data_IF_531256361882
#
_entry.id   IF_531256361882
#
_cell.length_a   1.000
_cell.length_b   1.000
_cell.length_c   1.000
_cell.angle_alpha   90.00
_cell.angle_beta   90.00
_cell.angle_gamma   90.00
#
_symmetry.space_group_name_H-M   'P 1'
#
loop_
_entity.id
_entity.type
_entity.pdbx_description
1 polymer ?
#
# COMPACT_ATOMS: atom_id res chain seq x y z
N UNK A 1 57.30 28.38 15.42
CA UNK A 1 56.31 28.21 15.88
C UNK A 1 55.08 28.15 14.55
N UNK A 2 54.56 26.88 14.58
CA UNK A 2 54.42 25.44 13.41
C UNK A 2 53.10 26.55 12.43
N UNK A 3 53.05 26.43 10.99
CA UNK A 3 52.03 26.09 10.48
C UNK A 3 52.48 24.68 9.23
N UNK A 4 51.71 23.71 9.36
CA UNK A 4 52.07 22.79 8.05
C UNK A 4 50.56 23.23 7.44
N UNK A 5 50.21 23.77 6.17
CA UNK A 5 49.70 23.37 4.78
C UNK A 5 49.68 21.85 4.68
N UNK A 6 48.66 20.76 4.48
CA UNK A 6 48.44 19.27 3.82
C UNK A 6 48.16 19.96 2.42
N UNK A 7 49.29 19.81 1.50
CA UNK A 7 48.65 19.19 -0.14
C UNK A 7 48.85 17.85 -0.32
N UNK A 8 47.63 17.07 -0.98
CA UNK A 8 47.65 15.94 -1.17
C UNK A 8 48.28 15.64 -2.51
N UNK A 9 48.80 14.41 -2.57
CA UNK A 9 49.74 13.86 -3.49
C UNK A 9 48.78 12.82 -4.93
N UNK A 10 48.27 13.93 -6.10
CA UNK A 10 47.88 13.42 -7.31
C UNK A 10 48.54 11.89 -7.71
N UNK A 11 48.08 10.93 -7.80
CA UNK A 11 48.82 9.77 -8.30
C UNK A 11 48.28 9.11 -10.06
N UNK A 12 49.49 9.00 -10.76
CA UNK A 12 49.52 9.33 -12.13
C UNK A 12 48.53 7.69 -12.63
N UNK A 13 48.22 8.04 -13.96
CA UNK A 13 47.59 7.00 -14.97
C UNK A 13 49.11 5.77 -15.30
N UNK A 14 48.71 4.57 -15.48
CA UNK A 14 49.15 3.60 -16.18
C UNK A 14 48.95 3.77 -17.46
N UNK A 15 50.10 3.10 -18.24
CA UNK A 15 49.86 2.98 -19.80
C UNK A 15 49.41 2.15 -20.44
N UNK A 16 49.24 1.93 -21.71
CA UNK A 16 48.54 0.96 -22.27
C UNK A 16 49.75 0.39 -23.21
N UNK A 17 50.12 -1.23 -22.87
CA UNK A 17 51.16 -1.95 -23.48
C UNK A 17 50.92 -3.39 -23.58
N UNK A 18 49.59 -4.27 -24.60
CA UNK A 18 49.72 -5.26 -25.56
C UNK A 18 50.45 -6.53 -24.42
N UNK A 19 49.38 -7.68 -24.80
CA UNK A 19 49.52 -9.09 -24.85
C UNK A 19 48.35 -9.90 -25.30
N UNK A 20 48.50 -9.71 -26.53
CA UNK A 20 47.69 -10.79 -27.41
C UNK A 20 47.60 -12.15 -27.16
N UNK A 21 46.85 -12.88 -26.29
CA UNK A 21 46.89 -14.32 -25.99
C UNK A 21 45.50 -15.12 -26.66
N UNK A 22 45.29 -16.25 -26.79
CA UNK A 22 44.36 -16.83 -27.42
C UNK A 22 43.25 -16.76 -26.06
N UNK A 23 42.02 -16.37 -26.17
CA UNK A 23 40.91 -16.99 -25.48
C UNK A 23 41.16 -18.27 -25.19
N UNK A 24 40.62 -19.63 -24.68
CA UNK A 24 40.10 -20.00 -24.07
C UNK A 24 38.55 -19.73 -24.03
N UNK A 25 37.48 -20.70 -25.01
CA UNK A 25 36.40 -20.92 -24.85
C UNK A 25 35.91 -21.26 -23.57
N UNK A 26 35.41 -20.51 -22.00
CA UNK A 26 35.10 -20.61 -20.93
C UNK A 26 33.60 -21.45 -21.04
N UNK A 27 33.71 -22.60 -20.46
CA UNK A 27 32.28 -23.32 -20.35
C UNK A 27 31.25 -22.32 -19.45
N UNK A 28 29.69 -22.34 -20.13
CA UNK A 28 29.03 -21.32 -19.30
C UNK A 28 29.08 -22.06 -17.78
N UNK A 29 28.59 -20.92 -16.84
CA UNK A 29 28.77 -20.88 -15.06
C UNK A 29 27.56 -21.86 -15.00
N UNK A 30 27.55 -22.67 -14.04
CA UNK A 30 26.90 -23.34 -13.50
C UNK A 30 25.45 -22.79 -12.54
N UNK A 31 24.55 -23.30 -13.14
CA UNK A 31 23.04 -22.35 -12.17
C UNK A 31 23.25 -22.52 -10.96
N UNK A 32 22.85 -21.27 -10.47
CA UNK A 32 22.35 -21.36 -9.30
C UNK A 32 21.65 -22.48 -8.56
N UNK A 33 21.89 -22.71 -7.19
CA UNK A 33 21.42 -24.04 -6.33
C UNK A 33 19.77 -23.90 -6.27
N UNK A 34 18.77 -24.28 -6.77
CA UNK A 34 17.65 -24.16 -6.18
C UNK A 34 17.26 -24.33 -4.79
N UNK A 35 17.26 -23.30 -4.27
CA UNK A 35 17.01 -23.06 -2.59
C UNK A 35 15.46 -23.39 -2.70
N UNK A 36 15.17 -24.76 -2.54
CA UNK A 36 13.37 -24.84 -2.12
C UNK A 36 12.60 -24.20 -1.66
N UNK A 37 11.42 -23.57 -2.36
CA UNK A 37 10.46 -22.78 -1.62
C UNK A 37 10.08 -23.85 -0.64
N UNK A 38 9.51 -23.14 1.08
CA UNK A 38 8.92 -23.48 1.29
C UNK A 38 7.48 -23.46 1.48
N UNK A 39 7.21 -24.95 0.91
CA UNK A 39 5.58 -25.49 1.02
C UNK A 39 4.80 -25.00 1.71
N UNK A 40 4.39 -23.91 1.54
CA UNK A 40 2.94 -23.33 2.60
C UNK A 40 1.99 -24.42 2.13
N UNK A 41 1.69 -24.97 3.24
CA UNK A 41 0.76 -26.20 3.28
C UNK A 41 -0.68 -25.39 3.43
N UNK A 42 -1.57 -25.93 1.96
CA UNK A 42 -2.42 -25.66 1.85
C UNK A 42 -3.79 -26.45 3.17
N UNK A 43 -4.14 -26.08 4.07
CA UNK A 43 -4.98 -26.34 5.24
C UNK A 43 -6.17 -26.56 4.27
N UNK A 44 -6.27 -28.43 3.95
CA UNK A 44 -7.23 -28.82 3.51
C UNK A 44 -8.59 -28.64 4.57
N UNK A 45 -9.70 -27.67 4.39
CA UNK A 45 -10.77 -27.89 5.05
C UNK A 45 -12.01 -28.30 4.61
N UNK A 46 -11.74 -29.87 4.85
CA UNK A 46 -12.97 -30.54 4.18
C UNK A 46 -14.33 -29.94 4.30
N UNK A 47 -14.43 -29.83 3.31
CA UNK A 47 -16.25 -29.76 2.93
C UNK A 47 -16.98 -31.21 3.39
N UNK A 48 -18.23 -31.07 3.80
CA UNK A 48 -18.56 -32.11 4.12
C UNK A 48 -19.64 -33.35 2.21
N UNK A 49 -19.37 -34.37 2.03
CA UNK A 49 -19.27 -35.14 1.12
C UNK A 49 -20.87 -34.94 1.14
N UNK A 50 -21.84 -34.23 0.15
CA UNK A 50 -22.79 -34.79 0.05
C UNK A 50 -22.81 -34.99 -1.43
N UNK A 51 -23.35 -35.95 -1.86
CA UNK A 51 -23.05 -36.70 -2.66
C UNK A 51 -23.90 -36.32 -4.33
N UNK A 52 -23.15 -35.90 -5.19
CA UNK A 52 -23.92 -35.39 -6.87
C UNK A 52 -23.31 -35.99 -7.93
N UNK A 53 -24.29 -36.51 -8.32
CA UNK A 53 -24.33 -37.32 -9.37
C UNK A 53 -23.05 -36.66 -10.66
N UNK A 54 -22.85 -37.64 -11.15
CA UNK A 54 -21.88 -36.99 -12.54
C UNK A 54 -22.62 -35.93 -13.24
N UNK A 55 -22.46 -34.71 -13.74
CA UNK A 55 -21.95 -34.01 -14.71
C UNK A 55 -20.93 -33.32 -14.78
N UNK A 56 -20.32 -33.82 -16.14
CA UNK A 56 -19.14 -33.10 -16.57
C UNK A 56 -18.83 -31.95 -16.60
N UNK A 57 -17.88 -31.05 -15.65
CA UNK A 57 -17.92 -30.20 -15.37
C UNK A 57 -17.07 -29.39 -16.10
N UNK A 58 -18.07 -28.29 -16.89
CA UNK A 58 -17.09 -27.25 -17.57
C UNK A 58 -16.17 -26.41 -17.00
N UNK A 59 -15.12 -26.29 -17.78
CA UNK A 59 -13.81 -25.35 -16.68
C UNK A 59 -14.69 -24.10 -16.97
N UNK A 60 -14.91 -23.64 -15.62
CA UNK A 60 -15.10 -22.18 -15.43
C UNK A 60 -14.45 -21.18 -15.98
N UNK A 61 -14.94 -19.96 -17.60
CA UNK A 61 -13.79 -18.95 -17.42
C UNK A 61 -13.16 -18.27 -16.39
N UNK A 62 -12.18 -17.94 -16.38
CA UNK A 62 -11.07 -17.41 -15.41
C UNK A 62 -11.53 -15.82 -15.85
N UNK A 63 -11.74 -15.07 -14.45
CA UNK A 63 -12.28 -14.08 -14.18
C UNK A 63 -11.16 -12.98 -15.34
N UNK A 64 -12.84 -11.83 -15.61
CA UNK A 64 -12.07 -11.25 -17.01
C UNK A 64 -10.74 -9.98 -16.47
N UNK A 65 -9.53 -10.03 -17.77
CA UNK A 65 -8.22 -9.19 -17.61
C UNK A 65 -8.72 -7.69 -16.66
N UNK A 66 -9.96 -7.43 -16.10
CA UNK A 66 -9.96 -6.07 -15.94
C UNK A 66 -10.27 -6.44 -13.71
N UNK A 67 -10.61 -7.65 -14.17
CA UNK A 67 -10.68 -8.27 -12.54
C UNK A 67 -9.19 -8.57 -11.49
N UNK A 68 -8.45 -8.91 -12.77
CA UNK A 68 -7.07 -8.92 -11.90
C UNK A 68 -6.63 -7.64 -11.40
N UNK A 69 -7.09 -7.24 -10.18
CA UNK A 69 -6.67 -6.50 -9.00
C UNK A 69 -4.89 -7.19 -8.77
N UNK A 70 -3.82 -6.39 -8.98
CA UNK A 70 -2.48 -6.58 -8.60
C UNK A 70 -2.29 -6.59 -7.50
N UNK A 71 -2.18 -7.59 -6.79
CA UNK A 71 -1.77 -8.77 -4.99
C UNK A 71 -0.77 -7.33 -4.63
N UNK A 72 -1.29 -6.49 -3.71
CA UNK A 72 -0.38 -5.20 -3.02
C UNK A 72 1.00 -6.43 -2.91
N UNK A 73 1.61 -5.46 -3.25
CA UNK A 73 3.59 -5.92 -2.66
C UNK A 73 4.11 -4.85 -2.58
N UNK A 74 3.62 -3.33 -2.25
CA UNK A 74 3.94 -1.95 -2.16
C UNK A 74 4.37 -2.32 -1.10
N UNK A 75 5.27 -1.09 -0.51
CA UNK A 75 5.49 -1.07 1.05
C UNK A 75 4.03 -0.40 2.16
N UNK A 76 4.11 -0.82 3.19
CA UNK A 76 2.74 -0.88 4.30
C UNK A 76 2.75 0.61 4.44
N UNK A 77 1.60 0.72 5.07
CA UNK A 77 1.00 2.23 5.86
C UNK A 77 1.37 2.64 6.89
N UNK A 78 0.77 3.27 7.94
CA UNK A 78 0.64 3.30 9.23
C UNK A 78 -0.48 3.25 10.15
N UNK A 79 -0.33 2.51 10.89
CA UNK A 79 -1.62 2.73 12.02
C UNK A 79 -1.66 4.21 12.67
N UNK A 80 -2.87 5.05 12.58
CA UNK A 80 -3.05 6.26 13.52
C UNK A 80 -4.10 6.47 13.91
N UNK A 81 -3.50 6.97 15.49
CA UNK A 81 -5.28 6.52 16.64
C UNK A 81 -5.71 7.55 16.46
N UNK A 82 -7.44 7.24 16.22
CA UNK A 82 -8.38 8.13 15.35
C UNK A 82 -8.40 9.22 16.17
N UNK A 83 -8.49 8.96 17.79
CA UNK A 83 -8.28 10.26 18.66
C UNK A 83 -7.15 11.42 18.28
N UNK A 84 -6.28 10.85 18.47
CA UNK A 84 -5.02 11.62 17.97
C UNK A 84 -5.22 12.43 17.09
N UNK A 85 -5.72 11.92 15.31
CA UNK A 85 -6.16 12.71 14.51
C UNK A 85 -7.07 13.88 14.41
N UNK A 86 -8.46 13.55 15.25
CA UNK A 86 -9.60 14.20 15.53
C UNK A 86 -8.95 15.82 16.41
N UNK A 87 -7.90 15.43 17.18
CA UNK A 87 -7.28 16.45 18.26
C UNK A 87 -6.43 17.67 17.15
N UNK A 88 -5.49 16.61 16.38
CA UNK A 88 -4.67 17.71 15.10
C UNK A 88 -5.40 18.37 14.27
N UNK A 89 -6.90 17.57 14.10
CA UNK A 89 -7.88 18.55 12.87
C UNK A 89 -8.22 19.59 13.92
N UNK A 90 -8.70 19.78 15.08
CA UNK A 90 -9.16 20.56 15.65
C UNK A 90 -8.28 21.92 15.97
N UNK A 91 -6.81 21.21 16.64
CA UNK A 91 -5.76 21.90 17.20
C UNK A 91 -4.79 23.15 16.04
N UNK A 92 -5.32 22.46 14.75
CA UNK A 92 -4.69 22.83 13.38
C UNK A 92 -5.99 23.85 12.32
N UNK A 93 -6.67 23.68 13.45
CA UNK A 93 -8.11 24.65 12.55
C UNK A 93 -8.49 23.45 11.28
N UNK A 94 -8.37 22.40 11.09
CA UNK A 94 -8.67 22.01 10.19
C UNK A 94 -7.75 21.26 8.83
N UNK A 95 -6.10 22.27 9.47
CA UNK A 95 -5.08 21.66 8.13
C UNK A 95 -4.45 20.84 8.13
N UNK A 96 -4.68 19.85 9.28
CA UNK A 96 -4.08 18.30 9.68
C UNK A 96 -5.02 17.27 8.82
N UNK A 97 -6.34 17.82 8.30
CA UNK A 97 -6.88 16.95 7.57
C UNK A 97 -6.64 16.93 6.03
N UNK A 98 -5.95 18.11 5.16
CA UNK A 98 -5.31 17.50 4.27
C UNK A 98 -4.43 16.62 4.25
N UNK A 99 -3.19 17.12 5.07
CA UNK A 99 -2.22 16.03 5.38
C UNK A 99 -2.86 14.62 5.14
N UNK A 100 -3.31 14.78 6.01
CA UNK A 100 -3.88 13.24 6.26
C UNK A 100 -4.54 12.30 4.98
N UNK A 101 -5.02 13.38 4.15
CA UNK A 101 -5.82 12.65 3.11
C UNK A 101 -4.59 12.38 2.54
N UNK A 102 -3.43 13.65 1.73
CA UNK A 102 -2.62 13.60 1.37
C UNK A 102 -1.53 12.00 1.40
N UNK A 103 -1.30 11.72 2.73
CA UNK A 103 -0.41 10.93 3.41
C UNK A 103 -1.35 9.10 3.11
N UNK A 104 -2.68 9.38 3.33
CA UNK A 104 -3.19 8.16 3.45
C UNK A 104 -3.43 7.76 1.97
N UNK A 105 -4.03 8.05 1.03
CA UNK A 105 -3.77 8.39 -0.54
C UNK A 105 -2.63 7.53 -0.83
N UNK A 106 -1.34 8.33 -0.03
CA UNK A 106 -0.30 8.01 -1.16
C UNK A 106 0.17 6.53 -0.49
N UNK A 107 0.28 6.31 0.83
CA UNK A 107 0.37 4.64 1.34
C UNK A 107 -0.50 4.32 0.78
N UNK A 108 -1.98 3.93 0.55
CA UNK A 108 -2.82 3.13 -0.23
C UNK A 108 -2.03 2.94 -1.55
N UNK A 109 -1.60 4.08 -2.31
CA UNK A 109 -1.37 3.84 -3.44
C UNK A 109 -0.04 3.33 -3.32
N UNK A 110 1.22 3.57 -2.69
CA UNK A 110 2.00 2.86 -2.79
C UNK A 110 2.27 1.24 -2.31
N UNK A 111 1.32 0.74 -1.72
CA UNK A 111 1.11 -0.13 -1.10
C UNK A 111 0.36 -1.13 -2.54
N UNK A 112 -0.91 -0.84 -2.72
CA UNK A 112 -1.27 -1.53 -3.94
C UNK A 112 -1.29 -1.06 -5.50
N UNK A 113 -0.32 -0.38 -5.81
CA UNK A 113 0.32 0.13 -7.13
C UNK A 113 -1.04 1.34 -7.83
N UNK A 114 -2.14 1.01 -7.24
CA UNK A 114 -3.27 1.67 -7.79
C UNK A 114 -3.91 2.57 -7.08
N UNK A 115 -5.29 3.41 -7.10
CA UNK A 115 -5.81 4.89 -6.41
C UNK A 115 -5.04 5.43 -6.66
N UNK A 116 -5.80 6.84 -6.14
CA UNK A 116 -5.67 8.62 -6.65
C UNK A 116 -4.14 8.80 -5.99
N UNK A 117 -3.53 8.36 -5.04
CA UNK A 117 -2.49 9.02 -4.56
C UNK A 117 -2.66 10.63 -3.64
N UNK A 118 -1.75 10.55 -2.67
CA UNK A 118 -1.48 11.60 -2.08
C UNK A 118 -1.48 12.80 -2.97
N UNK A 119 -1.09 13.54 -3.91
CA UNK A 119 -0.68 14.27 -4.56
C UNK A 119 -1.98 15.02 -5.20
N UNK A 120 -2.88 14.22 -6.04
CA UNK A 120 -4.00 13.84 -6.27
C UNK A 120 -5.51 14.10 -5.46
N UNK A 121 -5.25 13.24 -4.32
CA UNK A 121 -6.17 13.63 -3.43
C UNK A 121 -5.98 15.02 -2.97
N UNK A 122 -4.84 15.49 -2.14
CA UNK A 122 -4.41 16.87 -1.83
C UNK A 122 -5.30 17.80 -3.22
N UNK A 123 -5.25 18.12 -3.85
CA UNK A 123 -5.47 19.22 -4.94
C UNK A 123 -7.08 18.40 -4.97
N UNK A 124 -7.71 17.88 -4.80
CA UNK A 124 -9.36 17.19 -4.65
C UNK A 124 -10.00 18.11 -3.32
N UNK A 125 -8.93 17.41 -2.30
CA UNK A 125 -9.28 17.65 -0.95
C UNK A 125 -9.17 19.43 -0.86
N UNK A 126 -8.55 20.06 -1.65
CA UNK A 126 -8.18 21.45 -1.15
C UNK A 126 -9.98 21.95 -2.72
N UNK A 127 -9.61 21.71 -3.45
CA UNK A 127 -11.09 22.07 -4.37
C UNK A 127 -12.00 21.45 -4.37
N UNK A 128 -12.74 20.46 -3.75
CA UNK A 128 -13.74 19.81 -3.84
C UNK A 128 -13.61 18.78 -2.71
N UNK A 129 -13.11 19.62 -1.56
CA UNK A 129 -13.38 18.74 -0.19
C UNK A 129 -14.59 17.78 0.52
N UNK A 130 -15.58 18.43 -0.06
CA UNK A 130 -16.71 17.32 0.33
C UNK A 130 -16.56 16.48 -0.41
N UNK A 131 -15.89 16.21 -1.99
CA UNK A 131 -15.86 15.04 -2.10
C UNK A 131 -14.79 13.90 -1.60
N UNK A 132 -13.68 14.34 -1.35
CA UNK A 132 -12.63 13.44 -0.25
C UNK A 132 -13.23 12.14 0.40
N UNK A 133 -14.44 12.49 1.45
CA UNK A 133 -14.72 11.51 2.59
C UNK A 133 -14.85 10.48 2.00
N UNK A 134 -15.81 10.69 0.39
CA UNK A 134 -16.32 9.42 -0.36
C UNK A 134 -14.93 8.85 -1.06
N UNK A 135 -14.03 9.31 -1.35
CA UNK A 135 -13.36 8.74 -2.14
C UNK A 135 -12.34 7.76 -0.91
N UNK A 136 -11.71 8.75 0.14
CA UNK A 136 -10.84 7.84 1.16
C UNK A 136 -11.77 6.71 1.48
N UNK A 137 -13.00 6.25 1.56
CA UNK A 137 -13.73 5.41 2.18
C UNK A 137 -13.92 5.14 1.38
N UNK A 138 -13.85 4.92 0.02
CA UNK A 138 -14.24 3.74 -1.17
C UNK A 138 -12.75 3.45 -1.71
N UNK A 139 -11.57 4.14 -1.50
CA UNK A 139 -10.04 3.65 -1.68
C UNK A 139 -9.80 1.96 -0.42
N UNK A 140 -10.53 2.79 0.83
CA UNK A 140 -10.36 1.80 1.75
C UNK A 140 -10.90 0.78 2.00
N UNK A 141 -12.04 0.87 1.08
CA UNK A 141 -13.17 -0.30 0.71
C UNK A 141 -12.23 -1.41 -0.18
N UNK A 142 -11.87 -0.54 -1.26
CA UNK A 142 -10.96 -1.30 -2.49
C UNK A 142 -10.33 -1.86 -1.90
N UNK A 143 -9.36 -1.42 -0.93
CA UNK A 143 -7.75 -2.46 -0.35
C UNK A 143 -9.18 -4.09 0.44
N UNK A 144 -9.82 -4.24 0.86
CA UNK A 144 -10.49 -5.32 1.37
C UNK A 144 -11.12 -5.71 0.36
N UNK A 145 -11.60 -5.21 -1.17
CA UNK A 145 -12.12 -6.45 -2.02
C UNK A 145 -10.91 -6.69 -2.84
N UNK A 146 -9.66 -6.04 -2.89
CA UNK A 146 -8.58 -6.93 -3.59
C UNK A 146 -8.09 -7.81 -3.04
N UNK A 147 -8.41 -8.09 -1.72
CA UNK A 147 -8.10 -9.10 -1.21
C UNK A 147 -9.30 -10.31 -1.02
N UNK A 148 -10.37 -10.08 -1.60
CA UNK A 148 -11.70 -10.92 -1.27
C UNK A 148 -12.28 -10.97 -0.53
N UNK A 149 -12.03 -9.73 0.40
CA UNK A 149 -13.07 -9.55 1.48
C UNK A 149 -14.15 -8.47 1.02
N UNK A 150 -15.04 -8.97 2.24
CA UNK A 150 -15.78 -7.81 2.16
C UNK A 150 -15.57 -6.53 2.91
N UNK A 151 -15.70 -5.56 1.78
CA UNK A 151 -15.57 -3.95 2.22
C UNK A 151 -16.00 -3.53 3.63
N UNK A 152 -15.48 -3.03 4.77
CA UNK A 152 -16.48 -2.73 6.04
C UNK A 152 -16.38 -0.96 6.02
N UNK A 153 -15.74 -0.44 4.53
CA UNK A 153 -16.38 0.79 4.59
C UNK A 153 -16.53 0.96 2.55
N UNK A 154 -17.29 1.83 2.48
CA UNK A 154 -17.46 2.11 1.02
C UNK A 154 -17.45 3.53 0.59
N UNK A 155 -17.71 4.07 -0.55
CA UNK A 155 -18.02 5.35 -1.07
C UNK A 155 -19.62 6.00 0.02
N UNK A 156 -20.54 5.96 -0.14
CA UNK A 156 -21.26 5.57 1.05
C UNK A 156 -21.35 6.08 2.57
N UNK A 157 -20.34 4.99 3.11
CA UNK A 157 -19.98 5.48 4.09
C UNK A 157 -19.52 7.41 4.21
N UNK A 158 -19.63 7.52 3.39
CA UNK A 158 -19.08 9.37 2.99
C UNK A 158 -19.89 10.09 3.23
N UNK A 159 -21.14 9.69 3.15
CA UNK A 159 -22.34 10.22 3.25
C UNK A 159 -22.63 10.54 4.89
N UNK A 160 -22.49 10.04 6.17
CA UNK A 160 -22.09 10.53 7.18
C UNK A 160 -21.18 11.61 7.59
N UNK A 161 -20.59 12.46 6.30
CA UNK A 161 -19.50 13.70 6.73
C UNK A 161 -20.84 14.74 6.11
N UNK A 162 -21.44 14.31 5.04
CA UNK A 162 -22.10 16.00 4.20
C UNK A 162 -23.34 16.14 5.00
N UNK A 163 -24.07 15.86 4.97
CA UNK A 163 -25.46 15.49 6.26
C UNK A 163 -25.10 15.95 7.44
N UNK A 164 -24.04 15.29 8.06
CA UNK A 164 -23.67 15.24 9.27
C UNK A 164 -22.73 15.93 9.65
N UNK A 165 -22.21 16.60 8.64
CA UNK A 165 -21.58 18.25 9.22
C UNK A 165 -22.37 19.37 10.26
N UNK A 166 -23.45 19.36 9.40
CA UNK A 166 -24.81 20.05 10.22
C UNK A 166 -24.77 19.77 11.66
N UNK A 167 -24.38 18.52 12.05
CA UNK A 167 -24.71 18.11 14.00
C UNK A 167 -23.27 17.92 14.19
N UNK A 168 -22.23 18.17 13.76
CA UNK A 168 -20.98 17.94 13.71
C UNK A 168 -20.63 16.30 13.96
N UNK A 169 -21.82 15.70 14.69
CA UNK A 169 -21.42 13.63 15.33
C UNK A 169 -21.39 13.13 13.74
N UNK A 170 -21.93 13.25 12.46
CA UNK A 170 -21.80 12.63 11.34
C UNK A 170 -19.96 12.73 11.08
N UNK A 171 -19.69 13.11 10.72
CA UNK A 171 -18.05 13.52 10.43
C UNK A 171 -17.45 12.61 11.59
N UNK A 172 -17.74 12.35 12.60
CA UNK A 172 -17.04 12.29 14.04
C UNK A 172 -17.24 10.07 13.12
N UNK A 173 -18.61 9.75 13.49
CA UNK A 173 -19.30 8.11 12.72
C UNK A 173 -18.13 8.01 11.23
N UNK A 174 -18.33 8.96 10.57
CA UNK A 174 -17.64 8.97 9.30
C UNK A 174 -16.12 8.50 9.52
N UNK A 175 -15.39 8.90 10.43
CA UNK A 175 -13.59 9.37 10.57
C UNK A 175 -13.95 7.80 11.22
N UNK A 176 -14.36 7.87 12.47
CA UNK A 176 -13.87 6.55 13.48
C UNK A 176 -14.17 5.53 12.23
N UNK A 177 -15.29 5.24 11.48
CA UNK A 177 -15.27 3.62 10.92
C UNK A 177 -14.46 3.81 9.79
N UNK A 178 -13.68 4.67 8.64
CA UNK A 178 -13.14 4.69 7.31
C UNK A 178 -11.66 4.58 8.51
N UNK A 179 -11.18 5.10 9.23
CA UNK A 179 -9.64 5.45 10.31
C UNK A 179 -9.50 3.71 10.63
N UNK A 180 -10.98 3.25 11.44
CA UNK A 180 -10.44 2.24 12.16
C UNK A 180 -10.58 1.03 10.89
N UNK A 181 -10.96 1.05 9.39
CA UNK A 181 -10.50 0.35 8.71
C UNK A 181 -9.87 -0.05 8.13
N UNK A 182 -9.05 1.27 7.63
CA UNK A 182 -8.06 1.34 7.72
C UNK A 182 -6.93 0.50 8.79
N UNK A 183 -6.69 1.28 10.04
CA UNK A 183 -6.01 0.63 11.08
C UNK A 183 -6.29 -0.39 10.95
N UNK A 184 -7.10 -1.18 10.86
CA UNK A 184 -7.32 -2.79 10.77
C UNK A 184 -6.42 -3.43 9.52
N UNK A 185 -7.29 -2.91 8.70
CA UNK A 185 -6.43 -3.48 7.27
C UNK A 185 -4.67 -3.54 7.59
N UNK A 186 -4.05 -2.42 7.77
CA UNK A 186 -2.80 -2.41 7.95
C UNK A 186 -2.26 -3.19 9.31
N UNK A 187 -3.18 -3.27 10.54
CA UNK A 187 -2.62 -4.40 11.26
C UNK A 187 -3.00 -5.53 10.34
N UNK A 188 -3.59 -6.16 9.97
CA UNK A 188 -4.11 -7.74 9.16
C UNK A 188 -3.17 -7.68 8.11
N UNK A 189 -1.80 -6.88 8.07
CA UNK A 189 -0.79 -6.71 6.64
C UNK A 189 0.53 -6.85 8.08
N UNK A 190 0.46 -6.63 9.27
CA UNK A 190 1.49 -6.97 10.59
C UNK A 190 2.00 -5.45 10.81
N UNK A 191 1.40 -5.06 10.76
CA UNK A 191 1.74 -3.63 10.89
C UNK A 191 1.67 -3.08 12.22
N UNK A 192 2.59 -3.09 13.50
CA UNK A 192 2.31 -3.02 15.20
C UNK A 192 2.66 -1.27 15.29
N UNK A 193 3.46 -1.05 14.60
CA UNK A 193 3.75 0.85 14.68
C UNK A 193 2.63 1.46 14.88
N UNK A 194 2.83 2.41 15.35
CA UNK A 194 1.38 3.75 15.43
C UNK A 194 2.23 4.90 15.29
N UNK A 195 1.95 5.42 13.90
CA UNK A 195 2.92 7.19 13.75
C UNK A 195 1.52 8.16 13.93
N UNK A 196 2.21 9.28 14.21
CA UNK A 196 1.58 10.52 14.55
C UNK A 196 1.96 11.39 13.19
N UNK A 197 3.40 10.79 12.26
CA UNK A 197 3.80 11.84 11.00
C UNK A 197 4.12 10.76 10.25
#
# INVERSE_FOLDING_TARGET
MSTPDHESPTSPLPDDRGADGPQPQGAPPPAPPEYGQPESGQQDHGQPEYGQQGYPAQPMPGPPPWAQYSQPTGALGTMRPTGMIILLFFVTLGIWGFVYYFQTHEEMKRHTGEGLGGIIALLIAVIFGIVSPFLLSNEVGKLYERRGQAPPVTALTGLWFFPGIFILVGPFIWFVRTNNALNEYWRSQGVTRTSLV
#
